data_IF_680773186786
#
_entry.id   IF_680773186786
#
_cell.length_a   1.000
_cell.length_b   1.000
_cell.length_c   1.000
_cell.angle_alpha   90.00
_cell.angle_beta   90.00
_cell.angle_gamma   90.00
#
_symmetry.space_group_name_H-M   'P 1'
#
loop_
_entity.id
_entity.type
_entity.pdbx_description
1 polymer ?
#
# COMPACT_ATOMS: atom_id res chain seq x y z
N UNK A 1 30.76 10.85 -4.96
CA UNK A 1 29.66 9.81 -4.83
C UNK A 1 29.87 8.97 -3.82
N UNK A 2 29.95 9.93 -2.35
CA UNK A 2 30.15 8.71 -1.37
C UNK A 2 28.76 9.36 -0.44
N UNK A 3 27.82 10.04 -0.63
CA UNK A 3 27.09 10.23 0.91
C UNK A 3 25.55 9.46 0.49
N UNK A 4 25.50 9.40 -1.09
CA UNK A 4 24.10 8.46 -1.71
C UNK A 4 23.70 7.00 -0.75
N UNK A 5 24.58 6.33 -0.14
CA UNK A 5 25.24 5.43 0.25
C UNK A 5 24.27 4.98 1.55
N UNK A 6 24.35 6.05 2.60
CA UNK A 6 24.37 6.25 3.81
C UNK A 6 22.54 6.66 3.98
N UNK A 7 21.79 7.13 3.31
CA UNK A 7 20.82 7.43 3.70
C UNK A 7 19.38 6.17 2.95
N UNK A 8 19.92 5.67 2.48
CA UNK A 8 18.99 4.48 1.47
C UNK A 8 19.65 3.40 2.39
N UNK A 9 20.95 3.64 3.17
CA UNK A 9 20.98 2.17 3.63
C UNK A 9 20.29 1.76 5.10
N UNK A 10 19.44 2.73 5.80
CA UNK A 10 18.95 2.52 7.14
C UNK A 10 17.26 2.08 6.63
N UNK A 11 17.21 1.74 4.94
CA UNK A 11 15.33 1.68 5.03
C UNK A 11 15.22 0.09 4.51
N UNK A 12 14.69 -0.38 5.33
CA UNK A 12 13.83 -1.55 4.92
C UNK A 12 13.61 -2.17 3.47
N UNK A 13 13.69 -3.38 2.39
CA UNK A 13 13.72 -3.25 1.48
C UNK A 13 12.17 -3.11 0.98
N UNK A 14 11.26 -3.60 2.09
CA UNK A 14 9.60 -3.20 2.05
C UNK A 14 9.84 -1.49 1.53
N UNK A 15 9.97 -0.83 2.70
CA UNK A 15 10.14 0.50 2.05
C UNK A 15 10.51 1.00 1.34
N UNK A 16 11.91 0.41 0.18
CA UNK A 16 12.00 0.85 -1.29
C UNK A 16 11.61 0.40 -2.15
N UNK A 17 10.81 -1.09 -2.06
CA UNK A 17 9.50 -1.42 -3.09
C UNK A 17 8.99 -0.66 -3.28
N UNK A 18 8.37 -0.34 -1.94
CA UNK A 18 7.30 0.79 -1.80
C UNK A 18 7.28 2.59 -2.48
N UNK A 19 8.52 2.71 -2.55
CA UNK A 19 8.82 3.80 -2.86
C UNK A 19 8.72 3.85 -4.23
N UNK A 20 9.71 2.78 -4.82
CA UNK A 20 9.62 2.45 -6.83
C UNK A 20 8.14 2.39 -6.89
N UNK A 21 7.44 1.30 -6.26
CA UNK A 21 6.03 1.46 -6.83
C UNK A 21 5.20 2.80 -7.25
N UNK A 22 5.40 3.19 -6.06
CA UNK A 22 4.77 4.57 -5.98
C UNK A 22 5.31 5.25 -7.32
N UNK A 23 6.27 5.63 -7.13
CA UNK A 23 6.39 6.37 -8.22
C UNK A 23 6.27 6.08 -9.74
N UNK A 24 6.49 4.71 -10.17
CA UNK A 24 6.39 4.23 -11.08
C UNK A 24 4.66 4.52 -11.62
N UNK A 25 3.80 4.22 -10.45
CA UNK A 25 2.50 4.41 -10.76
C UNK A 25 1.90 5.97 -11.21
N UNK A 26 2.77 7.02 -10.30
CA UNK A 26 2.40 8.44 -10.70
C UNK A 26 3.10 8.49 -12.47
N UNK A 27 4.20 8.05 -12.64
CA UNK A 27 4.42 8.36 -13.82
C UNK A 27 4.27 7.60 -15.29
N UNK A 28 3.11 6.32 -14.64
CA UNK A 28 2.35 5.61 -15.74
C UNK A 28 0.84 6.52 -15.83
N UNK A 29 0.39 7.58 -15.01
CA UNK A 29 -0.84 8.28 -14.68
C UNK A 29 -0.32 9.63 -15.40
N UNK A 30 0.78 9.98 -15.65
CA UNK A 30 1.17 11.30 -16.30
C UNK A 30 1.91 10.68 -17.34
N UNK A 31 2.11 9.89 -18.25
CA UNK A 31 2.07 8.98 -19.29
C UNK A 31 4.03 9.83 -19.89
N UNK A 32 4.55 9.36 -18.42
CA UNK A 32 5.94 9.40 -18.65
C UNK A 32 6.25 8.39 -18.93
N UNK A 33 7.62 7.69 -20.06
CA UNK A 33 8.15 6.77 -20.07
C UNK A 33 9.16 6.87 -18.78
N UNK A 34 9.28 5.36 -18.16
CA UNK A 34 10.46 5.83 -16.62
C UNK A 34 11.27 6.02 -17.30
N UNK A 35 12.24 6.05 -18.94
CA UNK A 35 13.51 6.17 -19.54
C UNK A 35 13.78 7.60 -19.25
N UNK A 36 12.25 8.46 -19.72
CA UNK A 36 12.27 9.72 -20.08
C UNK A 36 12.72 10.98 -18.59
N UNK A 37 12.15 9.84 -17.51
CA UNK A 37 12.03 10.62 -16.09
C UNK A 37 12.97 11.35 -15.96
N UNK A 38 12.70 12.44 -15.66
CA UNK A 38 13.79 13.59 -14.75
C UNK A 38 12.70 14.11 -13.58
N UNK A 39 14.12 14.73 -13.30
CA UNK A 39 13.61 15.31 -11.93
C UNK A 39 12.82 16.72 -12.08
N UNK A 40 12.35 17.08 -13.27
CA UNK A 40 12.18 18.63 -13.96
C UNK A 40 10.80 17.88 -14.88
N UNK A 41 10.92 16.76 -14.73
CA UNK A 41 9.45 16.35 -15.89
C UNK A 41 8.21 16.43 -15.36
N UNK A 42 8.16 16.61 -13.78
CA UNK A 42 6.55 16.38 -13.04
C UNK A 42 6.71 17.84 -12.54
N UNK A 43 6.50 19.00 -13.04
CA UNK A 43 5.88 20.20 -12.58
C UNK A 43 4.68 20.32 -11.60
N UNK A 44 3.90 21.50 -11.65
CA UNK A 44 2.61 21.64 -10.58
C UNK A 44 1.59 21.61 -11.15
N UNK A 45 1.48 21.75 -12.64
CA UNK A 45 0.38 21.70 -13.44
C UNK A 45 0.39 20.02 -14.05
N UNK A 46 1.31 19.40 -14.38
CA UNK A 46 1.53 18.27 -14.61
C UNK A 46 0.76 16.92 -13.53
N UNK A 47 2.04 17.39 -12.13
CA UNK A 47 1.44 16.44 -11.27
C UNK A 47 -0.50 16.69 -10.49
N UNK A 48 -0.77 17.91 -10.99
CA UNK A 48 -2.44 18.63 -10.52
C UNK A 48 -3.46 17.43 -11.25
N UNK A 49 -2.95 17.06 -12.93
CA UNK A 49 -3.64 16.54 -13.80
C UNK A 49 -3.53 15.14 -13.63
N UNK A 50 -2.08 14.43 -13.27
CA UNK A 50 -1.90 12.92 -12.97
C UNK A 50 -3.15 12.57 -11.47
N UNK A 51 -2.87 14.02 -10.50
CA UNK A 51 -3.91 13.14 -9.59
C UNK A 51 -5.36 13.19 -9.70
N UNK A 52 -5.70 14.68 -10.55
CA UNK A 52 -6.98 14.66 -11.36
C UNK A 52 -7.66 13.19 -12.05
N UNK A 53 -6.36 12.37 -12.98
CA UNK A 53 -6.47 11.49 -13.69
C UNK A 53 -6.55 10.17 -12.57
N UNK A 54 -6.07 9.61 -12.00
CA UNK A 54 -5.85 9.12 -10.76
C UNK A 54 -7.02 8.96 -9.98
N UNK A 55 -7.95 10.02 -9.45
CA UNK A 55 -9.20 10.02 -9.31
C UNK A 55 -10.02 10.10 -9.88
N UNK A 56 -10.21 10.13 -11.61
CA UNK A 56 -10.93 9.51 -12.08
C UNK A 56 -10.75 7.77 -12.58
N UNK A 57 -10.00 7.40 -12.48
CA UNK A 57 -9.58 5.85 -12.00
C UNK A 57 -10.61 5.02 -10.74
N UNK A 58 -11.32 4.01 -11.53
CA UNK A 58 -12.34 3.64 -9.97
C UNK A 58 -11.03 2.88 -9.37
N UNK A 59 -9.72 2.00 -9.72
CA UNK A 59 -9.76 0.77 -9.46
C UNK A 59 -8.29 2.03 -7.99
N UNK A 60 -8.20 3.32 -7.74
CA UNK A 60 -7.44 3.95 -7.26
C UNK A 60 -7.87 4.79 -6.10
N UNK A 61 -7.97 3.87 -4.88
CA UNK A 61 -8.18 4.45 -3.52
C UNK A 61 -7.32 5.95 -2.80
N UNK A 62 -8.35 6.75 -2.34
CA UNK A 62 -7.80 7.95 -2.00
C UNK A 62 -6.55 7.61 -0.72
N UNK A 63 -6.44 6.43 -0.03
CA UNK A 63 -5.31 6.11 0.83
C UNK A 63 -4.03 5.82 -0.47
N UNK A 64 -4.72 5.05 -1.42
CA UNK A 64 -2.96 5.18 -2.25
C UNK A 64 -2.80 5.92 -2.93
N UNK A 65 -3.48 7.35 -3.56
CA UNK A 65 -3.14 8.67 -3.79
C UNK A 65 -2.16 9.11 -3.03
N UNK A 66 -2.67 9.56 -1.26
CA UNK A 66 -1.85 10.18 -0.69
C UNK A 66 -0.42 9.34 -0.40
N UNK A 67 -0.77 7.82 -0.50
CA UNK A 67 0.84 6.84 -0.46
C UNK A 67 1.72 7.81 -1.45
N UNK A 68 0.96 7.53 -2.92
CA UNK A 68 2.29 8.01 -3.88
C UNK A 68 1.78 9.84 -3.82
N UNK A 69 1.49 10.33 -3.11
CA UNK A 69 1.86 11.88 -3.07
C UNK A 69 3.19 11.95 -1.89
N UNK A 70 3.12 10.98 -0.89
CA UNK A 70 4.39 11.07 0.06
C UNK A 70 5.26 10.52 -0.60
N UNK A 71 5.48 9.80 -1.17
CA UNK A 71 6.40 8.94 -2.16
C UNK A 71 7.27 10.09 -3.06
N UNK A 72 6.27 11.17 -3.73
CA UNK A 72 6.79 11.79 -4.40
C UNK A 72 7.35 13.11 -4.04
N UNK A 73 6.40 13.12 -2.48
CA UNK A 73 7.37 14.54 -1.90
C UNK A 73 8.75 14.06 -1.12
N UNK A 74 9.01 12.67 -0.73
CA UNK A 74 10.37 12.47 -0.07
C UNK A 74 11.01 12.34 -1.38
N UNK A 75 10.47 11.96 -2.72
CA UNK A 75 11.75 12.01 -3.89
C UNK A 75 12.29 13.34 -4.53
N UNK A 76 11.41 14.88 -3.99
CA UNK A 76 11.32 15.91 -4.35
C UNK A 76 12.55 16.40 -3.51
N UNK A 77 11.69 16.29 -2.17
CA UNK A 77 12.84 16.42 -0.83
C UNK A 77 14.00 16.32 -1.36
N UNK A 78 14.73 14.63 -1.57
CA UNK A 78 15.98 14.33 -2.22
C UNK A 78 16.20 15.46 -3.14
N UNK A 79 15.65 15.62 -4.68
CA UNK A 79 16.27 16.26 -5.37
C UNK A 79 16.77 17.65 -4.67
N UNK A 80 15.61 18.39 -3.97
CA UNK A 80 16.35 19.71 -3.46
C UNK A 80 17.40 19.39 -2.38
N UNK A 81 17.96 18.55 -1.56
CA UNK A 81 18.84 18.50 -1.01
C UNK A 81 20.38 17.97 -1.81
N UNK A 82 20.06 17.61 -2.76
CA UNK A 82 21.05 17.47 -3.81
C UNK A 82 21.35 18.24 -5.00
N UNK A 83 20.23 19.35 -5.16
CA UNK A 83 20.27 20.55 -5.72
C UNK A 83 20.22 20.25 -7.44
N UNK A 84 19.19 19.34 -7.72
CA UNK A 84 19.07 18.58 -8.94
C UNK A 84 17.93 19.66 -9.70
N UNK A 85 16.52 20.42 -8.73
CA UNK A 85 16.10 21.19 -9.27
C UNK A 85 15.80 22.71 -8.44
N UNK A 86 15.71 23.39 -9.08
CA UNK A 86 15.14 25.08 -8.32
C UNK A 86 14.07 25.12 -7.39
N UNK A 87 12.67 24.57 -7.76
CA UNK A 87 11.51 24.71 -7.69
C UNK A 87 11.04 23.07 -7.62
N UNK A 88 9.90 22.79 -6.54
CA UNK A 88 9.37 21.67 -6.10
C UNK A 88 7.87 21.97 -6.02
N UNK A 89 7.26 21.06 -7.17
CA UNK A 89 5.62 20.85 -6.81
C UNK A 89 5.25 20.96 -5.46
N UNK A 90 4.18 22.21 -4.98
CA UNK A 90 3.34 22.32 -3.72
C UNK A 90 2.60 20.86 -3.57
N UNK A 91 2.88 19.95 -3.36
CA UNK A 91 2.11 18.84 -2.73
C UNK A 91 1.10 18.88 -1.60
N UNK A 92 1.34 19.79 -1.09
CA UNK A 92 0.54 20.02 -0.15
C UNK A 92 -0.86 20.82 0.11
N UNK A 93 -0.78 21.74 -1.88
CA UNK A 93 -1.81 22.48 -2.00
C UNK A 93 -2.79 21.48 -2.81
N UNK A 94 -2.00 20.42 -3.90
CA UNK A 94 -2.49 19.38 -4.15
C UNK A 94 -3.38 18.14 -3.66
N UNK A 95 -2.89 17.95 -2.22
CA UNK A 95 -3.65 17.32 -1.92
C UNK A 95 -5.15 18.43 -1.31
N UNK A 96 -5.14 19.18 -0.99
CA UNK A 96 -6.36 20.48 -0.73
C UNK A 96 -7.09 20.51 -1.90
N UNK A 97 -6.83 20.75 -2.75
CA UNK A 97 -7.57 21.11 -4.36
C UNK A 97 -8.52 19.99 -4.09
N UNK A 98 -7.56 18.38 -4.32
CA UNK A 98 -8.34 17.36 -4.50
C UNK A 98 -8.96 16.80 -3.24
N UNK A 99 -9.22 16.96 -2.35
CA UNK A 99 -9.90 16.71 -0.93
C UNK A 99 -9.65 15.52 -0.74
N UNK A 100 -8.10 15.07 -0.69
CA UNK A 100 -8.12 13.82 -0.41
C UNK A 100 -7.81 13.43 0.79
N UNK A 101 -8.36 14.05 1.28
CA UNK A 101 -8.61 13.73 3.37
C UNK A 101 -9.61 12.52 3.35
N UNK A 102 -8.65 11.67 4.19
CA UNK A 102 -9.08 10.47 3.98
C UNK A 102 -9.92 10.11 5.61
N UNK A 103 -10.94 10.17 5.66
CA UNK A 103 -11.43 10.06 6.77
C UNK A 103 -10.90 8.61 7.60
N UNK A 104 -10.71 8.62 9.15
CA UNK A 104 -10.36 7.54 9.11
C UNK A 104 -11.73 6.65 9.62
N UNK A 105 -11.80 5.22 8.82
CA UNK A 105 -12.59 4.65 8.72
C UNK A 105 -12.40 3.37 9.41
N UNK A 106 -13.46 3.17 10.36
CA UNK A 106 -13.38 2.23 11.85
C UNK A 106 -12.52 0.78 10.70
N UNK A 107 -11.84 0.27 10.77
CA UNK A 107 -10.90 -1.23 10.37
C UNK A 107 -12.07 -2.14 10.37
N UNK A 108 -12.47 -2.71 9.23
CA UNK A 108 -12.82 -4.30 9.29
C UNK A 108 -12.35 -5.01 10.15
N UNK A 109 -13.24 -5.43 11.49
CA UNK A 109 -13.00 -6.33 12.34
C UNK A 109 -14.11 -7.60 12.90
N UNK A 110 -13.37 -8.75 13.19
CA UNK A 110 -14.35 -9.80 13.13
C UNK A 110 -14.66 -9.28 14.84
N UNK A 111 -16.30 -9.75 14.98
CA UNK A 111 -17.09 -9.75 16.57
C UNK A 111 -16.96 -10.99 17.35
N UNK A 112 -17.46 -11.09 18.34
CA UNK A 112 -17.32 -12.14 18.98
C UNK A 112 -17.98 -13.88 18.42
N UNK A 113 -19.17 -13.44 17.31
CA UNK A 113 -19.84 -14.39 17.19
C UNK A 113 -18.96 -14.94 16.08
N UNK A 114 -18.59 -13.84 15.19
CA UNK A 114 -17.77 -14.08 13.78
C UNK A 114 -16.24 -15.17 14.56
N UNK A 115 -15.91 -14.48 15.50
CA UNK A 115 -14.56 -15.45 15.58
C UNK A 115 -14.75 -17.02 16.52
N UNK A 116 -15.81 -17.09 16.86
CA UNK A 116 -16.46 -18.22 17.47
C UNK A 116 -16.72 -18.89 16.21
N UNK A 117 -17.70 -18.69 15.28
CA UNK A 117 -17.52 -18.92 13.80
C UNK A 117 -16.39 -19.58 13.46
N UNK A 118 -15.45 -18.62 13.32
CA UNK A 118 -13.89 -18.78 12.68
C UNK A 118 -13.23 -19.61 13.33
N UNK A 119 -13.38 -20.33 14.97
CA UNK A 119 -12.82 -20.95 15.91
C UNK A 119 -13.52 -22.46 15.46
N UNK A 120 -14.67 -22.31 15.35
CA UNK A 120 -15.47 -23.39 15.02
C UNK A 120 -14.93 -24.35 13.48
N UNK A 121 -14.93 -23.45 12.06
CA UNK A 121 -14.38 -23.85 11.05
C UNK A 121 -12.86 -24.36 10.96
N UNK A 122 -12.14 -23.74 11.79
CA UNK A 122 -10.62 -24.25 12.25
C UNK A 122 -10.49 -25.45 13.13
N UNK A 123 -11.58 -26.24 13.59
CA UNK A 123 -11.70 -27.15 14.45
C UNK A 123 -12.04 -28.07 13.76
N UNK A 124 -12.92 -28.52 12.42
CA UNK A 124 -13.20 -29.30 11.84
C UNK A 124 -12.90 -29.58 10.86
N UNK A 125 -12.29 -30.80 11.19
CA UNK A 125 -11.69 -31.02 9.06
C UNK A 125 -12.58 -31.55 8.28
N UNK A 126 -12.23 -31.23 7.15
CA UNK A 126 -12.99 -31.94 5.87
C UNK A 126 -13.30 -33.32 6.21
N UNK A 127 -14.80 -33.76 6.45
CA UNK A 127 -15.43 -34.90 5.99
C UNK A 127 -15.09 -35.29 4.74
N UNK A 128 -14.52 -37.10 4.64
CA UNK A 128 -13.94 -37.55 3.52
C UNK A 128 -14.68 -37.47 2.18
N UNK A 129 -13.50 -37.28 1.44
CA UNK A 129 -13.53 -37.13 -0.24
C UNK A 129 -14.65 -38.26 -0.92
N UNK A 130 -15.14 -38.73 -0.32
CA UNK A 130 -16.52 -39.55 -0.58
C UNK A 130 -17.48 -38.76 -1.19
N UNK A 131 -17.94 -38.75 -2.09
CA UNK A 131 -19.10 -38.00 -2.94
C UNK A 131 -20.07 -36.65 -2.77
N UNK A 132 -19.86 -35.65 -3.54
CA UNK A 132 -20.61 -35.02 -4.15
C UNK A 132 -20.35 -33.77 -4.09
N UNK A 133 -19.98 -32.93 -3.06
CA UNK A 133 -19.94 -31.69 -2.53
C UNK A 133 -19.54 -31.47 -1.44
N UNK A 134 -17.98 -30.90 -1.65
CA UNK A 134 -17.12 -30.66 -0.19
C UNK A 134 -18.14 -29.43 0.56
N UNK A 135 -18.54 -29.62 1.47
CA UNK A 135 -18.25 -29.04 2.53
C UNK A 135 -17.53 -28.85 3.53
N UNK A 136 -16.71 -28.09 3.50
CA UNK A 136 -15.60 -28.35 4.72
C UNK A 136 -14.17 -28.17 4.19
N UNK A 137 -14.33 -28.20 2.65
CA UNK A 137 -12.77 -28.36 2.13
C UNK A 137 -11.86 -26.76 2.05
N UNK A 138 -12.19 -25.86 2.83
CA UNK A 138 -11.31 -24.34 2.91
C UNK A 138 -10.08 -24.41 3.84
N UNK A 139 -9.81 -25.17 4.75
CA UNK A 139 -8.73 -25.55 5.51
C UNK A 139 -8.06 -26.31 5.92
N UNK A 140 -6.43 -26.23 4.69
CA UNK A 140 -6.23 -27.37 4.57
C UNK A 140 -5.47 -28.01 5.60
N UNK A 141 -4.57 -27.22 6.74
CA UNK A 141 -4.33 -27.66 8.15
C UNK A 141 -4.79 -27.73 9.38
N UNK A 142 -6.22 -28.17 9.23
CA UNK A 142 -7.10 -27.45 10.69
C UNK A 142 -6.69 -27.27 12.08
N UNK A 143 -5.51 -28.38 12.32
CA UNK A 143 -5.08 -27.71 13.82
C UNK A 143 -3.55 -26.68 13.59
N UNK A 144 -3.49 -26.32 12.56
CA UNK A 144 -2.35 -25.53 12.17
C UNK A 144 -2.94 -23.90 12.28
N UNK A 145 -4.07 -24.05 11.81
CA UNK A 145 -4.90 -22.73 11.49
C UNK A 145 -5.65 -21.83 12.49
N UNK A 146 -5.85 -23.17 13.29
CA UNK A 146 -6.56 -22.98 14.71
C UNK A 146 -5.68 -22.55 15.73
N UNK A 147 -4.89 -23.41 16.10
CA UNK A 147 -3.09 -22.35 16.89
C UNK A 147 -2.88 -21.31 16.28
N UNK A 148 -2.88 -21.15 15.31
CA UNK A 148 -2.39 -19.56 14.50
C UNK A 148 -3.44 -18.57 14.81
N UNK A 149 -4.40 -18.66 14.42
CA UNK A 149 -5.97 -18.01 14.96
C UNK A 149 -6.28 -17.91 16.30
N UNK A 150 -6.05 -18.65 16.90
CA UNK A 150 -5.69 -18.56 18.79
C UNK A 150 -4.85 -17.71 19.07
N UNK A 151 -3.57 -17.65 18.31
CA UNK A 151 -2.34 -16.99 18.81
C UNK A 151 -2.61 -15.38 18.27
N UNK A 152 -3.00 -15.24 17.11
CA UNK A 152 -3.26 -14.32 16.67
C UNK A 152 -4.36 -13.00 16.80
N UNK A 153 -5.58 -13.89 17.30
CA UNK A 153 -6.64 -12.87 17.95
C UNK A 153 -6.48 -12.59 19.33
N UNK A 154 -5.72 -13.37 20.13
CA UNK A 154 -5.78 -13.50 21.64
C UNK A 154 -4.90 -12.38 21.82
N UNK A 155 -3.40 -12.21 20.98
CA UNK A 155 -2.36 -11.52 21.86
C UNK A 155 -2.26 -10.45 20.54
N UNK A 156 -3.25 -9.83 19.20
CA UNK A 156 -3.22 -8.55 18.14
C UNK A 156 -1.94 -8.80 17.65
N UNK A 157 -1.60 -9.82 17.54
CA UNK A 157 0.13 -10.38 16.55
C UNK A 157 0.06 -9.75 15.09
N UNK A 158 0.84 -9.02 14.92
CA UNK A 158 1.25 -8.47 13.40
C UNK A 158 2.03 -9.41 12.99
N UNK A 159 1.25 -9.96 12.05
CA UNK A 159 1.97 -11.30 10.68
C UNK A 159 3.26 -10.02 9.95
N UNK A 160 4.40 -10.45 10.08
CA UNK A 160 5.58 -9.93 9.23
C UNK A 160 5.30 -10.21 7.80
N UNK A 161 5.29 -9.26 7.19
CA UNK A 161 5.98 -9.34 6.21
C UNK A 161 7.43 -8.97 5.74
#
# INVERSE_FOLDING_TARGET
>A
MAGMVAAVRGQTAAHRSCLRTRRRRALSFAEIPPQSFRADSLDQATLTDTVRAMRAATDVSKSTINQTLAALKSFFDYCIADRFVAEVPDIARIRKVAKLDVPQVDPEYYRPAELRELYEEARNPPASQDNGAPRGARVRWPPRDLAMCSFLAVLGLRSAK
#
